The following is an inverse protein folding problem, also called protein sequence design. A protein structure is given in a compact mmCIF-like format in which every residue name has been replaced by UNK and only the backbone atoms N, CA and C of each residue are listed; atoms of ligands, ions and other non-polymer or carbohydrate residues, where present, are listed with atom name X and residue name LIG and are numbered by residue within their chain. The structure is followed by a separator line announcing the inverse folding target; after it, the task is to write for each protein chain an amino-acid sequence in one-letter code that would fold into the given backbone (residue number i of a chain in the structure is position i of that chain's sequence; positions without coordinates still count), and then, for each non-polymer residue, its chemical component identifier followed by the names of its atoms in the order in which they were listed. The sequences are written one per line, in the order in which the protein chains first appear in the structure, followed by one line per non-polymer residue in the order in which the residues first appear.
data_IF_638059181651
#
_entry.id   IF_638059181651
#
_cell.length_a   1.000
_cell.length_b   1.000
_cell.length_c   1.000
_cell.angle_alpha   90.00
_cell.angle_beta   90.00
_cell.angle_gamma   90.00
#
_symmetry.space_group_name_H-M   'P 1'
#
loop_
_entity.id
_entity.type
_entity.pdbx_description
1 polymer ?
#
# COMPACT_ATOMS: atom_id res chain seq x y z
N UNK A 1 14.60 -13.01 17.42
CA UNK A 1 15.10 -12.88 18.68
C UNK A 1 14.09 -11.48 18.95
N UNK A 2 13.15 -10.93 19.97
CA UNK A 2 12.41 -10.11 20.30
C UNK A 2 13.16 -8.95 21.07
N UNK A 3 12.78 -7.55 20.73
CA UNK A 3 13.34 -6.00 21.14
C UNK A 3 11.90 -5.37 21.93
N UNK A 4 12.69 -5.38 22.96
CA UNK A 4 11.57 -4.06 23.52
C UNK A 4 11.73 -2.66 23.05
N UNK A 5 12.40 -1.88 22.54
CA UNK A 5 12.86 -1.11 22.28
C UNK A 5 12.84 -1.03 20.85
N UNK A 6 12.59 0.21 19.84
CA UNK A 6 12.26 -0.07 18.36
C UNK A 6 14.25 0.69 18.17
N UNK A 7 14.29 1.80 18.84
CA UNK A 7 15.44 2.26 19.09
C UNK A 7 16.95 1.53 18.66
N UNK A 8 16.67 0.18 19.97
CA UNK A 8 17.98 -0.82 19.84
C UNK A 8 17.46 -1.28 18.31
N UNK A 9 16.76 -1.81 17.53
CA UNK A 9 16.68 -2.21 16.21
C UNK A 9 17.50 -1.56 15.75
N UNK A 10 17.37 -0.50 15.50
CA UNK A 10 17.59 0.96 14.57
C UNK A 10 19.39 1.02 14.78
N UNK A 11 19.89 1.77 16.43
CA UNK A 11 20.86 1.18 16.56
C UNK A 11 21.87 -0.12 16.39
N UNK A 12 21.45 -1.04 16.19
CA UNK A 12 21.83 -2.38 15.48
C UNK A 12 22.41 -2.46 14.30
N UNK A 13 21.32 -2.13 13.40
CA UNK A 13 21.59 -2.08 11.82
C UNK A 13 22.06 -0.62 11.58
N UNK A 14 21.80 -0.04 12.04
CA UNK A 14 23.15 1.58 11.91
C UNK A 14 24.79 1.07 12.51
N UNK A 15 24.79 0.59 13.23
CA UNK A 15 26.21 -0.78 13.74
C UNK A 15 26.71 -1.27 12.77
N UNK A 16 25.24 -1.79 11.87
CA UNK A 16 25.92 -3.51 11.07
C UNK A 16 25.88 -2.08 9.60
N UNK A 17 25.61 -1.38 9.60
CA UNK A 17 26.03 -0.46 8.11
C UNK A 17 24.93 -1.27 7.00
N UNK A 18 23.99 -1.90 7.20
CA UNK A 18 22.55 -1.93 6.38
C UNK A 18 21.76 -1.08 5.98
N UNK A 19 21.55 -0.96 4.35
CA UNK A 19 20.68 -0.89 4.29
C UNK A 19 19.22 -1.24 4.89
N UNK A 20 18.15 -0.39 5.27
CA UNK A 20 16.92 -1.16 5.56
C UNK A 20 16.26 -0.15 5.71
N UNK A 21 15.00 -1.19 4.83
CA UNK A 21 13.92 -1.11 3.66
C UNK A 21 12.83 -0.70 5.01
N UNK A 22 11.50 -0.03 4.87
CA UNK A 22 10.40 -0.12 5.32
C UNK A 22 9.58 -0.33 5.42
N UNK A 23 8.75 -1.48 5.57
CA UNK A 23 7.23 -2.09 5.05
C UNK A 23 5.97 -1.72 5.83
N UNK A 24 5.33 -0.52 5.12
CA UNK A 24 4.20 -0.35 5.91
C UNK A 24 3.03 -0.83 5.63
N UNK A 25 1.75 -1.52 6.61
CA UNK A 25 0.84 -1.94 6.02
C UNK A 25 -0.21 -0.96 7.47
N UNK A 26 -1.63 -1.66 7.41
CA UNK A 26 -2.21 -0.95 7.93
C UNK A 26 -2.57 -0.37 9.23
N UNK A 27 -1.58 -0.56 9.82
CA UNK A 27 -1.45 -0.94 11.25
C UNK A 27 -0.18 0.78 11.46
N UNK A 28 0.35 1.29 10.74
CA UNK A 28 0.35 2.60 10.16
C UNK A 28 -0.41 3.66 10.47
N UNK A 29 -1.71 3.23 9.65
CA UNK A 29 -2.61 3.94 9.56
C UNK A 29 -3.58 4.32 11.04
N UNK A 30 -3.61 3.00 10.93
CA UNK A 30 -4.26 2.71 12.58
C UNK A 30 -3.83 3.41 13.63
N UNK A 31 -2.10 3.32 13.76
CA UNK A 31 -1.48 4.04 14.85
C UNK A 31 -1.62 5.39 14.75
N UNK A 32 -1.90 6.11 13.69
CA UNK A 32 -2.29 7.60 13.29
C UNK A 32 -3.91 8.08 13.98
N UNK A 33 -4.69 6.89 13.72
CA UNK A 33 -6.59 6.99 14.12
C UNK A 33 -7.13 5.73 14.01
N UNK A 34 -6.90 5.07 14.81
CA UNK A 34 -7.97 3.72 15.13
C UNK A 34 -9.43 4.30 14.93
N UNK A 35 -9.89 4.97 14.85
CA UNK A 35 -11.47 5.24 14.55
C UNK A 35 -11.60 5.54 13.21
N UNK A 36 -11.15 6.16 12.49
CA UNK A 36 -10.65 6.03 11.19
C UNK A 36 -10.20 4.95 10.65
N UNK A 37 -9.34 3.89 10.59
CA UNK A 37 -8.24 3.36 9.81
C UNK A 37 -8.91 1.66 9.97
N UNK A 38 -9.63 1.63 11.13
CA UNK A 38 -9.92 0.21 11.57
C UNK A 38 -10.59 -0.51 10.68
N UNK A 39 -10.84 -2.03 10.73
CA UNK A 39 -11.69 -2.62 9.88
C UNK A 39 -13.10 -2.77 10.21
N UNK A 40 -13.21 -2.15 11.62
CA UNK A 40 -14.85 -1.77 12.18
C UNK A 40 -15.14 -0.67 11.83
N UNK A 41 -14.44 0.18 11.13
CA UNK A 41 -15.04 1.61 11.38
C UNK A 41 -15.51 1.35 9.68
N UNK A 42 -14.43 0.95 8.74
CA UNK A 42 -15.01 0.44 7.40
C UNK A 42 -16.38 -0.02 7.56
N UNK A 43 -16.70 -1.35 7.84
CA UNK A 43 -17.58 -2.22 8.51
C UNK A 43 -19.10 -1.17 8.65
N UNK A 44 -18.45 -0.43 9.46
CA UNK A 44 -19.87 0.49 9.91
C UNK A 44 -20.09 1.76 9.02
N UNK A 45 -19.40 1.65 8.29
CA UNK A 45 -19.53 2.93 7.21
C UNK A 45 -20.35 2.26 6.07
N UNK A 46 -19.39 0.94 5.91
CA UNK A 46 -20.70 0.34 4.60
C UNK A 46 -22.08 0.17 5.56
N UNK A 47 -22.29 -0.92 6.52
CA UNK A 47 -23.50 -0.95 7.31
C UNK A 47 -24.42 0.15 7.10
N UNK A 48 -23.86 1.48 6.52
CA UNK A 48 -24.68 2.87 6.85
C UNK A 48 -25.15 3.40 5.42
N UNK A 49 -24.76 2.53 4.58
CA UNK A 49 -24.96 3.15 3.05
C UNK A 49 -26.78 2.53 2.70
N UNK A 50 -27.25 1.31 3.66
CA UNK A 50 -28.31 1.40 2.93
C UNK A 50 -28.74 0.53 1.82
N UNK A 51 -27.39 0.07 1.54
CA UNK A 51 -27.24 -0.92 0.49
C UNK A 51 -28.00 -2.23 1.18
N UNK A 52 -29.14 -2.82 0.52
CA UNK A 52 -29.59 -4.03 0.68
C UNK A 52 -29.03 -4.99 0.41
N UNK A 53 -28.63 -5.29 -0.66
CA UNK A 53 -28.07 -6.51 -1.02
C UNK A 53 -26.14 -6.78 0.15
N UNK A 54 -25.48 -5.24 0.01
CA UNK A 54 -24.62 -4.94 0.90
C UNK A 54 -24.34 -5.64 2.25
N UNK A 55 -25.64 -5.33 2.62
CA UNK A 55 -25.91 -5.42 4.13
C UNK A 55 -26.28 -6.86 4.49
N UNK A 56 -26.64 -7.60 3.37
CA UNK A 56 -26.63 -9.10 3.44
C UNK A 56 -25.63 -9.26 3.28
N UNK A 57 -24.73 -9.68 2.73
CA UNK A 57 -23.40 -9.59 2.42
C UNK A 57 -22.27 -9.78 3.61
N UNK A 58 -22.60 -8.38 4.19
CA UNK A 58 -21.82 -8.31 5.51
C UNK A 58 -22.46 -8.99 6.06
N UNK A 59 -24.06 -8.94 6.52
CA UNK A 59 -24.22 -9.96 7.77
C UNK A 59 -23.75 -11.17 7.75
N UNK A 60 -23.69 -11.76 6.15
CA UNK A 60 -23.48 -13.79 6.33
C UNK A 60 -22.27 -14.01 6.28
N UNK A 61 -21.41 -12.44 6.13
CA UNK A 61 -19.82 -13.53 5.76
C UNK A 61 -19.34 -13.62 7.34
N UNK A 62 -19.64 -12.64 8.67
CA UNK A 62 -19.15 -12.56 9.81
C UNK A 62 -17.70 -12.31 9.90
N UNK A 63 -17.12 -12.15 9.31
CA UNK A 63 -16.32 -11.42 8.99
C UNK A 63 -16.31 -9.59 9.22
N UNK A 64 -14.71 -8.91 9.51
CA UNK A 64 -14.67 -7.17 9.19
C UNK A 64 -13.85 -7.05 8.05
N UNK A 65 -12.57 -8.42 7.88
CA UNK A 65 -11.93 -7.92 7.37
C UNK A 65 -12.78 -8.21 5.67
N UNK A 66 -12.14 -7.33 4.80
CA UNK A 66 -12.28 -7.03 3.07
C UNK A 66 -12.26 -7.78 2.25
N UNK A 67 -10.77 -7.98 2.79
CA UNK A 67 -10.01 -8.74 1.81
C UNK A 67 -10.62 -10.17 1.40
N UNK A 68 -10.60 -10.49 2.67
CA UNK A 68 -11.53 -12.26 3.19
C UNK A 68 -12.66 -11.64 2.41
N UNK A 69 -13.50 -11.00 2.33
CA UNK A 69 -14.79 -10.62 1.90
C UNK A 69 -14.65 -10.81 0.32
N UNK A 70 -14.26 -9.75 -0.46
CA UNK A 70 -13.78 -10.27 -1.79
C UNK A 70 -13.60 -11.36 -2.16
N UNK A 71 -12.45 -12.19 -1.75
CA UNK A 71 -12.26 -13.73 -2.22
C UNK A 71 -12.94 -14.71 -1.75
N UNK A 72 -13.90 -14.34 -0.89
CA UNK A 72 -15.22 -15.45 -0.49
C UNK A 72 -16.29 -14.63 -1.57
N UNK A 73 -16.43 -14.07 -2.24
CA UNK A 73 -17.02 -13.69 -3.42
C UNK A 73 -16.43 -13.89 -4.35
N UNK A 74 -15.42 -13.84 -4.91
CA UNK A 74 -14.55 -14.21 -5.96
C UNK A 74 -14.69 -16.09 -5.93
N UNK A 75 -14.26 -16.84 -4.82
CA UNK A 75 -14.20 -18.12 -4.31
C UNK A 75 -16.06 -18.65 -5.04
N UNK A 76 -16.77 -18.11 -4.14
CA UNK A 76 -17.95 -18.14 -4.50
C UNK A 76 -18.90 -18.21 -6.16
N UNK A 77 -18.15 -17.50 -6.76
CA UNK A 77 -18.24 -17.30 -8.44
C UNK A 77 -17.73 -18.16 -8.84
N UNK A 78 -16.45 -18.49 -8.60
CA UNK A 78 -15.33 -20.07 -9.39
C UNK A 78 -16.51 -20.78 -9.06
N UNK A 79 -17.05 -21.13 -8.22
CA UNK A 79 -17.83 -22.38 -7.33
C UNK A 79 -18.90 -22.54 -8.35
N UNK A 80 -19.53 -21.73 -8.60
CA UNK A 80 -20.99 -21.45 -9.65
C UNK A 80 -20.69 -21.67 -10.83
N UNK A 81 -19.48 -21.71 -11.99
CA UNK A 81 -19.26 -21.97 -13.01
C UNK A 81 -19.26 -23.41 -13.19
N UNK A 82 -18.75 -24.09 -11.80
CA UNK A 82 -18.43 -25.39 -11.41
C UNK A 82 -20.12 -26.35 -11.83
N UNK A 83 -20.19 -25.26 -10.87
CA UNK A 83 -22.11 -26.10 -11.07
C UNK A 83 -23.09 -25.97 -11.30
N UNK A 84 -22.66 -25.34 -13.01
CA UNK A 84 -23.52 -24.57 -14.01
C UNK A 84 -24.74 -23.36 -13.64
N UNK A 85 -24.33 -23.06 -12.27
CA UNK A 85 -25.52 -21.93 -12.39
C UNK A 85 -25.59 -21.35 -13.08
N UNK A 86 -27.16 -20.44 -12.73
CA UNK A 86 -27.45 -19.59 -13.75
C UNK A 86 -26.88 -17.72 -13.67
N UNK A 87 -25.84 -17.91 -15.14
CA UNK A 87 -26.14 -16.07 -15.40
C UNK A 87 -26.33 -15.04 -14.04
N UNK A 88 -27.45 -15.45 -14.12
CA UNK A 88 -28.10 -14.30 -13.18
C UNK A 88 -27.73 -13.88 -12.12
N UNK A 89 -27.58 -15.70 -10.76
CA UNK A 89 -26.59 -15.88 -9.52
C UNK A 89 -25.50 -15.00 -9.68
N UNK A 90 -24.65 -15.34 -10.87
CA UNK A 90 -23.14 -14.57 -11.22
C UNK A 90 -22.92 -13.19 -11.26
N UNK A 91 -24.23 -12.76 -12.35
CA UNK A 91 -24.29 -11.15 -12.21
C UNK A 91 -24.27 -10.19 -10.81
N UNK A 92 -25.36 -11.12 -10.36
CA UNK A 92 -25.41 -10.20 -8.63
C UNK A 92 -24.09 -10.35 -7.36
N UNK A 93 -23.47 -11.59 -8.15
CA UNK A 93 -22.16 -11.29 -6.96
C UNK A 93 -20.83 -10.76 -7.79
N UNK A 94 -21.17 -10.90 -8.54
CA UNK A 94 -20.02 -9.36 -9.79
C UNK A 94 -20.71 -8.44 -9.17
N UNK A 95 -21.89 -7.98 -9.01
CA UNK A 95 -22.05 -6.69 -8.58
C UNK A 95 -22.31 -6.69 -6.99
N UNK A 96 -21.99 -7.68 -6.24
CA UNK A 96 -21.78 -7.20 -5.11
C UNK A 96 -20.44 -6.88 -4.71
N UNK A 97 -19.72 -7.91 -5.29
CA UNK A 97 -18.02 -7.21 -5.23
C UNK A 97 -17.57 -6.05 -5.91
N UNK A 98 -18.34 -5.68 -7.28
CA UNK A 98 -18.02 -4.27 -7.26
C UNK A 98 -18.49 -3.08 -6.21
N UNK A 99 -19.57 -3.34 -5.83
CA UNK A 99 -20.33 -2.91 -4.80
C UNK A 99 -19.83 -2.35 -3.54
N UNK A 100 -18.94 -3.79 -2.88
CA UNK A 100 -17.94 -3.59 -1.73
C UNK A 100 -16.31 -2.88 -2.15
N UNK A 101 -15.66 -3.22 -3.06
CA UNK A 101 -14.84 -2.53 -4.03
C UNK A 101 -15.09 -0.77 -3.91
N UNK A 102 -16.49 -0.17 -4.56
CA UNK A 102 -16.37 1.06 -4.50
C UNK A 102 -17.04 1.73 -3.35
N UNK A 103 -17.80 0.61 -2.23
CA UNK A 103 -18.30 1.35 -0.81
C UNK A 103 -16.71 1.04 0.01
N UNK A 104 -15.83 0.26 0.13
CA UNK A 104 -14.22 0.70 0.21
C UNK A 104 -13.64 1.63 0.23
N UNK A 105 -13.91 2.12 -1.00
CA UNK A 105 -12.78 3.00 -1.64
C UNK A 105 -13.45 4.57 -0.94
N UNK A 106 -14.68 4.46 -1.24
CA UNK A 106 -15.72 5.40 -0.58
C UNK A 106 -15.73 5.96 1.15
N UNK A 107 -15.64 5.03 1.54
CA UNK A 107 -15.37 4.82 3.21
C UNK A 107 -14.04 5.21 3.84
N UNK A 108 -13.15 4.79 3.01
CA UNK A 108 -11.85 5.11 3.34
C UNK A 108 -11.44 6.79 2.50
N UNK A 109 -12.49 7.17 1.71
CA UNK A 109 -12.38 8.57 1.25
C UNK A 109 -13.08 9.64 2.20
N UNK A 110 -14.19 8.87 3.11
CA UNK A 110 -15.11 9.88 3.46
C UNK A 110 -14.67 9.64 5.19
N UNK A 111 -13.91 8.96 5.37
CA UNK A 111 -12.97 8.73 6.95
C UNK A 111 -11.90 9.57 7.14
N UNK A 112 -11.18 8.87 6.15
CA UNK A 112 -9.54 10.57 6.12
C UNK A 112 -9.65 11.44 5.94
N UNK A 113 -9.23 12.69 6.63
CA UNK A 113 -8.57 13.63 7.28
C UNK A 113 -9.15 14.65 6.00
N UNK A 114 -9.72 15.38 5.29
CA UNK A 114 -10.60 16.60 4.27
C UNK A 114 -8.99 16.76 3.54
N UNK A 115 -7.81 17.31 4.21
CA UNK A 115 -6.75 17.95 3.19
C UNK A 115 -5.87 17.30 4.55
N UNK A 116 -4.27 17.79 3.88
CA UNK A 116 -2.87 17.60 4.52
C UNK A 116 -2.89 18.09 5.75
N UNK A 117 -3.45 19.32 6.19
CA UNK A 117 -3.49 20.45 6.60
C UNK A 117 -4.20 20.09 8.43
N UNK A 118 -4.64 18.87 8.02
CA UNK A 118 -5.77 18.07 9.23
C UNK A 118 -4.99 17.04 10.36
N UNK A 119 -3.46 17.06 9.57
CA UNK A 119 -2.85 15.81 10.22
C UNK A 119 -1.90 17.34 10.75
N UNK A 120 -2.20 16.83 12.87
CA UNK A 120 -1.39 17.85 13.44
C UNK A 120 0.32 18.10 12.64
N UNK A 121 0.67 19.24 13.05
CA UNK A 121 1.91 19.14 12.25
C UNK A 121 2.84 18.34 12.99
N UNK A 122 3.16 18.32 14.47
CA UNK A 122 3.94 17.61 15.55
C UNK A 122 3.74 16.02 15.14
N UNK A 123 2.71 15.79 14.85
CA UNK A 123 2.47 14.30 14.57
C UNK A 123 2.70 14.08 13.19
N UNK A 124 3.27 15.26 11.89
CA UNK A 124 3.73 14.86 10.41
C UNK A 124 5.16 15.26 11.07
N UNK A 125 5.51 15.89 11.72
CA UNK A 125 7.25 15.66 11.98
C UNK A 125 7.45 14.54 12.70
N UNK A 126 7.07 13.82 13.53
CA UNK A 126 7.26 12.49 13.95
C UNK A 126 7.19 11.47 12.99
N UNK A 127 6.26 11.50 12.10
CA UNK A 127 6.16 10.73 11.33
C UNK A 127 7.33 10.56 10.18
N UNK A 128 7.27 12.17 9.53
CA UNK A 128 8.56 12.40 8.80
C UNK A 128 9.97 12.10 9.07
N UNK A 129 10.16 12.18 10.52
CA UNK A 129 11.58 11.84 10.83
C UNK A 129 11.87 10.50 11.60
N UNK A 130 10.50 9.46 11.39
CA UNK A 130 10.45 8.38 11.48
C UNK A 130 11.14 7.63 9.81
N UNK A 131 10.02 7.83 8.85
CA UNK A 131 10.56 7.41 7.80
C UNK A 131 11.48 7.82 7.20
N UNK A 132 12.02 8.92 7.73
CA UNK A 132 13.41 9.68 7.27
C UNK A 132 14.36 9.15 7.42
N UNK A 133 14.66 7.89 8.20
CA UNK A 133 15.62 7.16 8.76
C UNK A 133 15.99 5.89 7.94
N UNK A 134 14.93 5.28 7.28
CA UNK A 134 14.99 4.36 6.36
C UNK A 134 15.79 5.03 4.95
N UNK A 135 15.43 6.40 4.34
CA UNK A 135 15.68 7.09 3.22
C UNK A 135 17.19 7.52 3.44
N UNK A 136 17.14 7.98 4.50
CA UNK A 136 18.82 8.19 4.86
C UNK A 136 19.56 6.88 4.49
N UNK A 137 19.61 5.77 5.36
CA UNK A 137 19.93 4.60 4.74
C UNK A 137 20.45 3.88 3.42
N UNK A 138 19.70 4.69 2.57
CA UNK A 138 19.92 3.89 1.43
C UNK A 138 18.65 3.43 1.11
N UNK A 139 17.62 3.11 2.15
CA UNK A 139 16.64 2.51 1.74
C UNK A 139 15.51 2.52 1.03
N UNK A 140 14.17 1.63 0.79
CA UNK A 140 13.04 2.21 0.48
C UNK A 140 12.14 2.25 0.99
N UNK A 141 11.10 2.70 1.05
CA UNK A 141 9.68 2.36 1.66
C UNK A 141 8.78 1.74 0.74
N UNK A 142 7.98 0.60 1.36
CA UNK A 142 6.91 0.14 0.53
C UNK A 142 5.78 -0.15 1.79
N UNK A 143 4.84 0.46 0.81
CA UNK A 143 3.52 0.22 1.71
C UNK A 143 2.37 -0.62 0.88
N UNK A 144 1.78 -1.18 1.62
CA UNK A 144 0.33 -1.77 1.05
C UNK A 144 -0.95 -0.58 1.70
N UNK A 145 -0.88 0.34 1.93
CA UNK A 145 -2.05 1.19 2.64
C UNK A 145 -2.22 1.73 1.29
N UNK A 146 -3.48 2.06 1.19
CA UNK A 146 -4.44 2.78 0.40
C UNK A 146 -4.50 4.46 0.39
N UNK A 147 -4.50 4.55 1.57
CA UNK A 147 -4.82 5.75 2.32
C UNK A 147 -4.12 6.73 1.78
N UNK A 148 -4.16 8.24 2.21
CA UNK A 148 -2.75 9.47 1.59
C UNK A 148 -1.82 9.88 2.63
N UNK A 149 -1.96 9.70 3.77
CA UNK A 149 -1.18 9.35 4.98
C UNK A 149 0.45 9.38 4.39
N UNK A 150 1.25 8.32 4.34
CA UNK A 150 2.43 8.49 3.84
C UNK A 150 2.72 9.71 2.75
N UNK A 151 1.96 9.63 1.88
CA UNK A 151 1.81 10.65 0.87
C UNK A 151 1.61 12.46 1.46
N UNK A 152 0.79 12.46 2.04
CA UNK A 152 0.54 13.89 3.03
C UNK A 152 1.87 14.23 3.58
N UNK A 153 2.57 12.70 4.51
CA UNK A 153 3.68 13.80 5.03
C UNK A 153 5.08 13.22 4.42
N UNK A 154 5.33 13.11 3.26
CA UNK A 154 5.93 13.02 2.44
C UNK A 154 6.29 14.36 1.48
N UNK A 155 5.00 14.98 1.13
CA UNK A 155 4.67 16.00 0.43
C UNK A 155 4.37 17.51 1.24
N UNK A 156 4.15 16.97 2.56
CA UNK A 156 4.04 18.03 3.44
C UNK A 156 5.69 18.96 4.26
N UNK A 157 6.17 17.43 4.30
CA UNK A 157 7.64 17.73 5.00
C UNK A 157 8.62 17.33 4.25
N UNK A 158 8.75 17.60 2.92
CA UNK A 158 9.26 18.12 1.64
C UNK A 158 10.59 16.84 1.81
N UNK A 159 10.63 15.88 2.39
CA UNK A 159 11.34 14.78 2.80
C UNK A 159 12.43 14.77 1.62
N UNK A 160 13.71 14.75 1.77
CA UNK A 160 14.33 15.30 0.44
C UNK A 160 14.46 13.09 -0.09
N UNK A 161 14.81 13.44 -1.00
CA UNK A 161 15.11 11.93 -1.65
C UNK A 161 14.08 11.62 -1.62
N UNK A 162 12.96 11.54 -1.06
CA UNK A 162 11.51 11.24 -1.45
C UNK A 162 10.96 10.57 -2.98
N UNK A 163 11.11 9.85 -3.54
CA UNK A 163 10.54 9.55 -5.03
C UNK A 163 9.50 8.31 -5.12
N UNK A 164 8.68 8.49 -5.77
CA UNK A 164 7.70 8.26 -6.15
C UNK A 164 7.55 7.58 -7.28
N UNK A 165 8.21 8.19 -8.61
CA UNK A 165 8.67 7.17 -9.92
C UNK A 165 8.20 8.51 -10.72
N UNK A 166 6.72 8.48 -10.25
CA UNK A 166 5.45 9.89 -10.88
C UNK A 166 6.82 11.23 -11.20
N UNK A 167 6.48 12.04 -12.47
CA UNK A 167 6.67 13.21 -13.13
C UNK A 167 6.10 13.47 -13.99
N UNK A 168 6.32 14.86 -14.65
CA UNK A 168 5.71 15.02 -15.85
C UNK A 168 6.79 15.36 -16.89
N UNK A 169 6.17 14.77 -18.15
CA UNK A 169 7.20 15.42 -19.27
C UNK A 169 6.98 16.02 -19.99
N UNK A 170 7.39 16.45 -20.85
CA UNK A 170 7.53 17.87 -22.04
C UNK A 170 7.57 17.05 -23.08
N UNK A 171 5.40 17.36 -23.59
CA UNK A 171 5.18 16.66 -25.03
C UNK A 171 5.42 17.11 -26.38
N UNK A 172 5.94 18.63 -26.33
CA UNK A 172 6.56 19.46 -27.01
C UNK A 172 8.04 19.84 -27.21
N UNK A 173 8.91 19.37 -26.89
CA UNK A 173 10.32 19.50 -26.95
C UNK A 173 11.15 20.12 -27.68
N UNK A 174 10.68 19.43 -29.18
CA UNK A 174 11.18 20.66 -30.55
C UNK A 174 10.86 21.66 -30.67
N UNK A 175 9.43 21.69 -30.56
CA UNK A 175 9.13 23.07 -30.89
C UNK A 175 9.31 24.12 -29.37
N UNK A 176 9.87 24.10 -28.13
CA UNK A 176 9.74 24.50 -27.30
C UNK A 176 11.67 24.86 -27.62
N UNK A 177 12.62 24.09 -27.91
CA UNK A 177 13.96 24.12 -28.44
C UNK A 177 13.69 25.17 -29.70
N UNK A 178 12.55 25.19 -30.63
CA UNK A 178 13.08 25.87 -31.79
C UNK A 178 12.12 27.19 -31.42
N UNK A 179 11.86 27.36 -30.16
CA UNK A 179 10.98 28.59 -29.37
C UNK A 179 9.81 29.15 -30.55
N UNK A 180 9.15 28.34 -31.21
CA UNK A 180 8.08 28.09 -31.82
C UNK A 180 6.73 28.65 -31.33
N UNK A 181 6.41 27.19 -30.11
CA UNK A 181 5.86 27.05 -28.83
C UNK A 181 5.80 27.23 -27.38
N UNK A 182 4.70 27.49 -26.60
CA UNK A 182 5.12 26.72 -24.73
C UNK A 182 5.11 26.03 -24.83
N UNK A 183 5.98 25.58 -24.04
CA UNK A 183 6.54 24.25 -23.17
C UNK A 183 4.32 23.60 -22.80
N UNK A 184 3.91 22.60 -23.21
CA UNK A 184 3.35 21.60 -23.39
C UNK A 184 3.59 20.64 -22.49
N UNK A 185 3.47 20.37 -21.20
CA UNK A 185 3.70 19.26 -19.98
C UNK A 185 2.44 18.56 -19.96
N UNK A 186 2.66 17.09 -19.74
CA UNK A 186 1.98 15.70 -19.43
C UNK A 186 1.10 16.26 -18.12
N UNK A 187 0.39 15.36 -18.47
CA UNK A 187 0.09 14.82 -16.55
C UNK A 187 1.08 13.90 -16.17
N UNK A 188 0.69 14.15 -14.65
CA UNK A 188 1.46 13.31 -13.18
C UNK A 188 1.60 11.90 -13.39
N UNK A 189 2.50 11.55 -14.66
CA UNK A 189 2.31 9.95 -14.84
C UNK A 189 3.51 9.13 -14.07
N UNK A 190 3.64 7.80 -14.13
CA UNK A 190 4.85 6.85 -13.60
C UNK A 190 5.63 6.70 -14.84
N UNK A 191 6.81 6.90 -14.63
CA UNK A 191 8.14 6.59 -15.54
C UNK A 191 9.34 7.97 -15.58
N UNK A 192 8.92 9.34 -15.52
CA UNK A 192 9.49 9.53 -15.95
C UNK A 192 10.86 10.17 -14.78
N UNK A 193 10.70 9.83 -13.29
CA UNK A 193 11.82 9.16 -11.82
C UNK A 193 11.65 8.11 -11.84
N UNK A 194 11.39 7.26 -12.33
CA UNK A 194 11.18 5.72 -11.99
C UNK A 194 13.13 5.63 -11.73
N UNK A 195 13.71 6.16 -11.78
CA UNK A 195 15.40 5.55 -12.08
C UNK A 195 15.66 5.92 -10.42
N UNK A 196 14.94 7.01 -9.98
CA UNK A 196 15.30 7.08 -8.86
C UNK A 196 14.08 6.47 -7.31
N UNK A 197 13.20 5.95 -7.86
CA UNK A 197 12.22 5.71 -7.48
C UNK A 197 12.14 4.88 -6.17
N UNK A 198 11.99 5.58 -4.87
CA UNK A 198 12.02 4.49 -3.44
C UNK A 198 11.04 4.34 -2.82
N UNK A 199 9.84 5.33 -3.23
CA UNK A 199 8.57 5.28 -2.72
C UNK A 199 8.18 4.03 -3.21
N UNK A 200 7.27 2.99 -2.63
CA UNK A 200 6.26 1.77 -3.50
C UNK A 200 5.35 1.35 -2.83
N UNK A 201 3.87 1.97 -3.83
CA UNK A 201 2.42 1.39 -3.15
C UNK A 201 2.22 -0.07 -3.90
N UNK A 202 2.89 -0.63 -3.20
CA UNK A 202 2.96 -2.74 -3.50
C UNK A 202 1.16 -2.97 -3.78
N UNK A 203 0.30 -2.49 -3.05
CA UNK A 203 -1.09 -2.72 -3.48
C UNK A 203 -2.09 -1.60 -4.37
N UNK A 204 -1.16 -0.68 -4.54
CA UNK A 204 -1.92 0.93 -4.85
C UNK A 204 -2.24 1.42 -4.14
N UNK A 205 -2.50 2.94 -4.41
CA UNK A 205 -3.08 3.96 -3.45
C UNK A 205 -3.98 4.74 -4.04
N UNK A 206 -4.70 5.78 -3.24
CA UNK A 206 -6.15 6.33 -3.66
C UNK A 206 -5.42 7.63 -4.72
N UNK A 207 -4.20 8.23 -4.67
CA UNK A 207 -4.29 8.76 -5.78
C UNK A 207 -3.39 8.43 -7.08
N UNK A 208 -3.63 7.44 -7.76
CA UNK A 208 -3.35 6.28 -8.53
C UNK A 208 -3.72 5.76 -9.45
N UNK A 209 -4.07 6.27 -10.62
CA UNK A 209 -4.93 5.44 -11.90
C UNK A 209 -5.10 4.93 -12.62
N UNK A 210 -5.28 4.18 -13.15
CA UNK A 210 -4.52 3.21 -14.62
C UNK A 210 -5.65 3.87 -15.71
N UNK A 211 -5.22 4.44 -16.80
CA UNK A 211 -5.18 4.42 -18.13
C UNK A 211 -5.64 3.65 -18.73
N UNK A 212 -4.94 2.58 -18.75
CA UNK A 212 -4.91 1.46 -19.52
C UNK A 212 -3.51 1.89 -20.27
N UNK A 213 -3.15 3.24 -20.70
CA UNK A 213 -1.66 3.35 -21.07
C UNK A 213 -0.66 3.65 -20.14
N UNK A 214 -0.76 4.58 -19.68
CA UNK A 214 -0.23 4.93 -18.06
C UNK A 214 -0.54 5.09 -17.46
N UNK A 215 0.63 4.81 -16.05
CA UNK A 215 -0.49 5.64 -14.59
C UNK A 215 -0.32 6.62 -14.55
N UNK A 216 -1.20 7.32 -13.71
CA UNK A 216 -1.19 8.66 -13.48
C UNK A 216 -1.50 9.07 -12.38
N UNK A 217 -1.01 9.95 -11.83
CA UNK A 217 -1.08 10.20 -10.06
C UNK A 217 -1.82 11.47 -10.09
N UNK A 218 -2.85 11.19 -9.21
CA UNK A 218 -3.30 12.85 -8.76
C UNK A 218 -3.01 13.65 -7.80
N UNK A 219 -2.88 14.71 -8.02
CA UNK A 219 -2.09 16.19 -7.04
C UNK A 219 -2.73 17.03 -7.07
N UNK A 220 -2.62 17.62 -5.64
CA UNK A 220 -3.32 19.15 -5.35
C UNK A 220 -2.76 20.31 -6.63
N UNK A 221 -3.28 21.27 -7.38
CA UNK A 221 -3.40 21.90 -7.75
C UNK A 221 -4.21 23.28 -7.70
N UNK A 222 -4.48 24.11 -8.51
CA UNK A 222 -5.22 25.48 -7.92
C UNK A 222 -7.06 24.72 -7.83
N UNK A 223 -6.56 24.00 -8.83
CA UNK A 223 -8.26 23.38 -9.04
C UNK A 223 -9.26 22.84 -7.96
N UNK A 224 -8.68 22.00 -6.94
CA UNK A 224 -9.41 21.97 -5.79
C UNK A 224 -8.45 20.67 -4.88
N UNK A 225 -8.92 20.50 -3.97
CA UNK A 225 -8.74 19.13 -3.03
C UNK A 225 -8.53 18.07 -3.63
N UNK A 226 -7.09 17.59 -3.34
CA UNK A 226 -6.71 15.86 -3.94
C UNK A 226 -8.19 14.79 -3.73
N UNK A 227 -8.79 15.09 -2.25
CA UNK A 227 -9.60 13.80 -2.48
C UNK A 227 -11.21 14.44 -3.24
N UNK A 228 -11.41 15.74 -4.15
CA UNK A 228 -12.46 16.47 -4.70
C UNK A 228 -12.23 15.95 -5.86
N UNK A 229 -10.99 15.67 -6.44
CA UNK A 229 -10.67 15.23 -7.79
C UNK A 229 -10.57 13.63 -7.68
N UNK A 230 -9.90 13.22 -6.70
CA UNK A 230 -10.56 11.68 -6.72
C UNK A 230 -11.76 11.06 -6.88
N UNK A 231 -12.59 11.54 -6.02
CA UNK A 231 -14.05 11.70 -6.23
C UNK A 231 -14.64 12.13 -7.64
N UNK A 232 -14.24 13.09 -7.98
CA UNK A 232 -14.66 13.38 -9.89
C UNK A 232 -14.17 12.36 -10.45
N UNK A 233 -13.31 11.74 -9.99
CA UNK A 233 -12.68 10.07 -10.97
C UNK A 233 -13.68 9.04 -10.61
N UNK A 234 -14.00 8.79 -8.86
CA UNK A 234 -14.98 7.56 -9.18
C UNK A 234 -16.08 7.95 -9.32
N UNK A 235 -16.60 8.85 -10.04
CA UNK A 235 -17.89 9.22 -9.94
C UNK A 235 -17.96 8.65 -11.58
N UNK A 236 -17.04 9.21 -12.39
CA UNK A 236 -16.92 8.28 -13.66
C UNK A 236 -16.63 7.13 -14.37
N UNK A 237 -16.58 6.47 -12.95
CA UNK A 237 -15.94 5.25 -12.75
C UNK A 237 -14.63 4.93 -13.37
N UNK A 238 -14.40 5.76 -12.95
CA UNK A 238 -12.39 5.64 -13.26
C UNK A 238 -12.08 5.51 -11.32
N UNK A 239 -11.56 4.33 -11.60
CA UNK A 239 -11.38 3.35 -9.72
C UNK A 239 -9.68 3.96 -9.72
N UNK A 240 -8.89 3.64 -8.44
CA UNK A 240 -8.07 4.03 -8.29
C UNK A 240 -7.15 2.89 -8.37
N UNK A 241 -6.16 2.20 -8.62
CA UNK A 241 -4.87 1.60 -8.55
C UNK A 241 -5.42 0.33 -7.38
N UNK A 242 -5.79 -0.67 -7.03
CA UNK A 242 -6.19 -0.92 -5.53
C UNK A 242 -5.87 -2.77 -6.01
N UNK A 243 -5.41 -2.92 -5.08
CA UNK A 243 -5.12 -4.80 -5.03
C UNK A 243 -6.04 -5.50 -4.19
N UNK A 244 -6.99 -5.39 -3.83
CA UNK A 244 -7.70 -6.20 -2.85
C UNK A 244 -8.47 -7.65 -2.90
N UNK A 245 -8.74 -7.86 -4.50
CA UNK A 245 -9.42 -9.14 -4.72
C UNK A 245 -8.56 -10.26 -4.84
N UNK A 246 -8.96 -11.12 -4.15
CA UNK A 246 -8.24 -12.91 -4.55
C UNK A 246 -7.47 -13.27 -3.15
N UNK A 247 -6.80 -14.56 -3.37
CA UNK A 247 -5.99 -15.68 -2.67
C UNK A 247 -4.41 -14.36 -3.40
N UNK A 248 -3.50 -14.80 -2.35
CA UNK A 248 -1.80 -14.30 -3.08
C UNK A 248 -1.33 -14.30 -4.44
N UNK A 249 -1.77 -15.14 -4.96
CA UNK A 249 -2.09 -15.95 -6.37
C UNK A 249 -2.76 -14.72 -7.54
N UNK A 250 -3.91 -14.33 -6.81
CA UNK A 250 -4.97 -13.40 -7.61
C UNK A 250 -4.42 -11.90 -7.95
N UNK A 251 -4.01 -11.65 -6.43
CA UNK A 251 -3.42 -10.55 -6.11
C UNK A 251 -1.91 -10.29 -6.95
N UNK A 252 -1.47 -10.96 -6.92
CA UNK A 252 0.08 -11.05 -7.73
C UNK A 252 -0.30 -11.39 -9.41
N UNK A 253 -1.43 -11.72 -9.48
CA UNK A 253 -1.63 -11.50 -11.26
C UNK A 253 -2.23 -10.23 -11.58
N UNK A 254 -2.94 -9.46 -10.45
CA UNK A 254 -3.46 -8.22 -10.42
C UNK A 254 -1.98 -7.57 -10.85
N UNK A 255 -1.01 -7.54 -9.72
CA UNK A 255 0.04 -6.62 -9.74
C UNK A 255 1.13 -6.41 -10.79
N UNK A 256 0.88 -7.86 -11.45
CA UNK A 256 1.89 -8.54 -12.66
C UNK A 256 1.17 -7.82 -13.97
N UNK A 257 -0.18 -7.42 -13.81
CA UNK A 257 -0.99 -6.75 -15.19
C UNK A 257 -0.73 -5.38 -15.00
N UNK A 258 -0.65 -4.93 -14.41
CA UNK A 258 -0.08 -3.36 -13.70
C UNK A 258 0.80 -3.09 -13.89
N UNK A 259 1.80 -2.17 -14.98
CA UNK A 259 3.25 -1.91 -15.11
C UNK A 259 3.93 -1.50 -13.77
N UNK A 260 3.06 -0.30 -13.06
CA UNK A 260 3.23 0.24 -12.04
C UNK A 260 3.80 -0.80 -10.47
N UNK A 261 2.82 -1.35 -10.66
CA UNK A 261 2.40 -2.36 -9.08
C UNK A 261 3.50 -3.67 -9.43
N UNK A 262 4.19 -3.97 -10.57
CA UNK A 262 4.82 -5.18 -11.25
C UNK A 262 6.21 -4.47 -10.79
N UNK A 263 6.24 -2.81 -11.35
CA UNK A 263 7.91 -2.47 -10.48
C UNK A 263 8.12 -2.49 -9.34
N UNK A 264 6.79 -2.40 -8.81
CA UNK A 264 6.97 -1.90 -7.20
C UNK A 264 7.12 -3.37 -6.73
N UNK A 265 6.55 -4.53 -7.45
CA UNK A 265 7.08 -5.95 -6.80
C UNK A 265 7.98 -6.60 -6.97
N UNK A 266 8.71 -6.16 -8.40
CA UNK A 266 10.05 -6.65 -8.63
C UNK A 266 11.01 -6.20 -7.76
N UNK A 267 10.94 -4.65 -7.24
CA UNK A 267 11.56 -4.03 -6.65
C UNK A 267 11.59 -4.65 -4.77
N UNK A 268 10.46 -5.05 -4.62
CA UNK A 268 10.60 -5.66 -3.31
C UNK A 268 11.09 -6.73 -3.33
N UNK A 269 11.30 -7.55 -4.80
CA UNK A 269 11.84 -9.11 -4.93
C UNK A 269 13.33 -8.75 -4.71
N UNK A 270 14.10 -7.00 -4.95
CA UNK A 270 15.11 -7.18 -5.31
C UNK A 270 16.35 -6.41 -4.51
N UNK A 271 15.48 -6.61 -3.18
CA UNK A 271 16.23 -5.46 -2.35
C UNK A 271 17.17 -6.50 -1.19
N UNK A 272 17.65 -5.46 -0.60
CA UNK A 272 18.92 -6.09 0.08
C UNK A 272 19.08 -5.88 1.69
N UNK A 273 20.02 -6.03 2.32
CA UNK A 273 20.12 -5.79 3.91
C UNK A 273 18.91 -6.03 4.88
N UNK A 274 18.56 -4.99 5.18
CA UNK A 274 17.35 -5.38 6.41
C UNK A 274 15.89 -4.73 6.06
N UNK A 275 14.75 -5.37 6.51
CA UNK A 275 13.16 -5.04 6.23
C UNK A 275 13.20 -4.94 7.45
N UNK A 276 12.43 -3.77 8.11
CA UNK A 276 11.82 -3.06 8.91
C UNK A 276 10.43 -3.08 8.38
N UNK A 277 9.11 -4.06 9.04
CA UNK A 277 7.78 -3.77 8.99
C UNK A 277 6.99 -3.32 10.04
N UNK A 278 6.10 -2.89 9.95
CA UNK A 278 5.55 -1.77 10.71
C UNK A 278 4.20 -1.65 10.41
N UNK A 279 3.22 -2.66 11.17
CA UNK A 279 1.66 -2.45 10.99
C UNK A 279 1.16 -3.35 9.58
N UNK A 280 2.37 -4.58 9.57
CA UNK A 280 1.75 -5.35 8.19
C UNK A 280 1.48 -6.21 9.27
N UNK A 281 0.54 -6.99 8.50
CA UNK A 281 -0.28 -8.39 9.19
C UNK A 281 0.35 -9.20 8.60
N UNK A 282 1.16 -9.82 7.64
CA UNK A 282 1.58 -10.82 7.11
C UNK A 282 0.48 -12.03 7.47
N UNK A 283 -0.67 -11.73 6.66
CA UNK A 283 -2.08 -12.57 6.72
C UNK A 283 -1.57 -13.72 5.62
N UNK A 284 -2.81 -14.65 5.65
CA UNK A 284 -2.90 -15.65 4.36
C UNK A 284 -2.80 -15.28 2.83
N UNK A 285 -3.54 -13.75 2.90
CA UNK A 285 -3.33 -13.13 1.99
C UNK A 285 -2.57 -12.24 1.60
N UNK A 286 -1.46 -12.27 1.96
CA UNK A 286 -0.11 -11.76 1.77
C UNK A 286 0.86 -11.92 1.62
N UNK A 287 0.82 -13.40 1.22
CA UNK A 287 1.79 -14.45 0.99
C UNK A 287 2.76 -14.39 -0.04
N UNK A 288 2.31 -13.08 -1.56
CA UNK A 288 3.09 -12.85 -2.12
C UNK A 288 3.89 -11.88 -1.89
N UNK A 289 3.72 -11.19 -0.74
CA UNK A 289 5.03 -10.39 -0.15
C UNK A 289 6.26 -11.31 0.45
N UNK A 290 5.21 -12.15 1.49
CA UNK A 290 6.44 -13.13 1.91
C UNK A 290 7.32 -13.97 0.74
N UNK A 291 6.65 -14.57 -0.45
CA UNK A 291 7.30 -15.19 -2.04
C UNK A 291 8.20 -13.78 -2.45
N UNK A 292 8.06 -12.33 -2.01
CA UNK A 292 9.00 -11.50 -2.46
C UNK A 292 9.85 -11.01 -1.45
N UNK A 293 10.15 -11.34 -0.58
CA UNK A 293 11.17 -11.13 0.50
C UNK A 293 11.96 -12.45 0.43
N UNK A 294 11.17 -13.66 0.43
CA UNK A 294 11.80 -14.64 0.19
C UNK A 294 12.58 -15.25 -0.91
N UNK A 295 12.30 -14.20 -2.19
CA UNK A 295 13.25 -14.12 -3.91
C UNK A 295 14.42 -13.22 -2.94
N UNK A 296 14.48 -12.01 -2.99
CA UNK A 296 15.28 -11.59 -2.01
C UNK A 296 16.26 -11.79 -1.33
N UNK A 297 16.03 -13.10 -0.53
CA UNK A 297 17.32 -13.98 0.09
C UNK A 297 17.98 -14.97 -0.91
N UNK A 298 17.34 -15.06 -2.45
CA UNK A 298 17.68 -15.96 -2.73
C UNK A 298 18.49 -15.52 -4.16
N UNK A 299 18.46 -14.42 -4.48
CA UNK A 299 18.84 -13.64 -5.28
C UNK A 299 20.32 -14.48 -6.50
N UNK A 300 19.77 -14.98 -7.67
CA UNK A 300 20.92 -15.62 -8.18
C UNK A 300 22.71 -15.22 -8.52
N UNK A 301 23.72 -15.84 -7.89
CA UNK A 301 24.80 -15.63 -8.31
C UNK A 301 25.39 -14.86 -6.84
N UNK A 302 26.65 -15.18 -6.87
CA UNK A 302 27.82 -15.06 -5.91
C UNK A 302 27.34 -13.53 -5.41
N UNK A 303 27.19 -12.88 -6.07
CA UNK A 303 27.08 -11.46 -5.85
C UNK A 303 26.20 -10.82 -4.58
N UNK A 304 27.33 -10.17 -3.36
CA UNK A 304 26.14 -9.57 -2.26
C UNK A 304 25.34 -8.03 -2.98
N UNK A 305 24.40 -8.01 -1.94
CA UNK A 305 23.91 -8.06 -0.80
C UNK A 305 22.72 -9.02 -0.87
N UNK A 306 22.20 -10.14 -0.19
CA UNK A 306 21.19 -10.70 -0.24
C UNK A 306 19.99 -10.36 1.09
N UNK A 307 18.92 -10.41 1.29
CA UNK A 307 18.09 -10.08 2.08
C UNK A 307 18.31 -10.64 3.41
N UNK A 308 18.94 -10.37 4.39
CA UNK A 308 19.59 -10.61 5.53
C UNK A 308 18.70 -11.07 6.79
N UNK A 309 17.37 -9.83 7.02
CA UNK A 309 17.04 -10.19 8.17
C UNK A 309 15.72 -9.48 7.59
N UNK A 310 14.38 -9.83 8.48
CA UNK A 310 13.15 -9.19 8.80
C UNK A 310 12.84 -8.41 10.23
N UNK A 311 12.61 -7.74 10.74
CA UNK A 311 12.33 -7.41 11.84
C UNK A 311 10.90 -6.79 11.52
N UNK A 312 9.89 -7.71 12.47
CA UNK A 312 8.58 -6.86 12.54
C UNK A 312 7.54 -6.45 13.61
N UNK A 313 6.95 -5.45 13.77
CA UNK A 313 7.21 -4.53 14.81
C UNK A 313 5.64 -5.50 15.37
N UNK A 314 5.51 -5.91 16.64
CA UNK A 314 4.75 -6.61 17.11
C UNK A 314 3.64 -5.54 17.82
N UNK A 315 2.55 -5.40 18.31
CA UNK A 315 1.56 -4.86 19.02
C UNK A 315 0.69 -5.74 19.95
N UNK A 316 0.45 -6.91 20.10
CA UNK A 316 0.34 -8.46 20.80
C UNK A 316 0.64 -9.70 21.26
N UNK A 317 0.46 -10.31 22.34
CA UNK A 317 1.43 -11.66 22.19
C UNK A 317 0.80 -12.46 20.73
N UNK A 318 -0.45 -12.62 20.39
CA UNK A 318 -1.14 -13.10 19.28
C UNK A 318 -0.20 -12.74 17.79
N UNK A 319 0.49 -11.44 17.64
CA UNK A 319 1.34 -10.74 16.88
C UNK A 319 2.93 -11.50 16.82
N UNK A 320 3.25 -11.88 18.40
CA UNK A 320 4.57 -12.38 18.28
C UNK A 320 4.73 -14.24 18.22
N UNK A 321 3.15 -14.54 18.34
CA UNK A 321 3.13 -16.04 18.35
C UNK A 321 3.00 -16.48 16.21
N UNK A 322 2.55 -15.30 15.75
CA UNK A 322 2.34 -15.12 14.38
C UNK A 322 3.93 -14.93 13.60
N UNK A 323 4.31 -14.12 14.32
CA UNK A 323 5.98 -13.82 13.76
C UNK A 323 6.94 -15.21 14.04
N UNK A 324 6.62 -15.85 14.87
CA UNK A 324 7.04 -17.05 14.93
C UNK A 324 6.65 -18.48 14.23
N UNK A 325 5.28 -18.44 13.42
CA UNK A 325 4.88 -18.85 11.99
C UNK A 325 5.95 -18.66 11.24
N UNK A 326 5.40 -17.08 11.04
CA UNK A 326 6.53 -16.41 9.57
C UNK A 326 7.99 -16.81 9.60
N UNK A 327 8.42 -17.39 10.70
CA UNK A 327 9.99 -17.52 11.06
C UNK A 327 10.28 -18.95 10.09
N UNK A 328 9.64 -19.88 10.39
CA UNK A 328 9.28 -20.79 9.13
C UNK A 328 9.24 -20.37 7.42
N UNK A 329 8.76 -19.92 7.58
CA UNK A 329 8.15 -19.11 6.26
C UNK A 329 9.00 -18.53 5.26
N UNK A 330 9.91 -17.37 6.25
CA UNK A 330 10.68 -16.54 5.77
C UNK A 330 12.29 -17.03 5.62
N UNK A 331 12.96 -17.01 4.63
CA UNK A 331 14.44 -17.80 4.96
C UNK A 331 15.06 -16.24 5.30
N UNK A 332 14.75 -15.19 5.25
CA UNK A 332 15.78 -13.98 6.03
C UNK A 332 15.71 -14.29 7.58
N UNK A 333 16.59 -13.86 7.97
CA UNK A 333 16.62 -14.07 9.93
C UNK A 333 15.03 -13.39 10.13
N UNK A 334 14.81 -13.33 11.09
CA UNK A 334 13.09 -12.92 11.40
C UNK A 334 13.63 -12.61 13.29
N UNK A 335 13.59 -11.30 13.09
CA UNK A 335 13.29 -10.68 14.68
C UNK A 335 12.13 -9.78 14.73
N UNK A 336 11.71 -9.32 15.91
CA UNK A 336 10.15 -8.93 16.05
C UNK A 336 10.65 -7.31 17.72
N UNK A 337 10.08 -6.68 17.14
CA UNK A 337 10.19 -5.98 18.33
C UNK A 337 8.41 -4.81 18.33
N UNK A 338 8.34 -4.69 19.99
CA UNK A 338 7.57 -3.73 20.54
C UNK A 338 7.17 -2.72 19.60
N UNK A 339 6.26 -2.49 18.42
CA UNK A 339 5.67 -1.70 17.71
C UNK A 339 5.20 -0.41 18.19
N UNK A 340 4.68 -0.24 19.64
CA UNK A 340 4.65 1.25 20.16
C UNK A 340 5.34 1.81 20.46
N UNK A 341 6.62 1.36 20.37
CA UNK A 341 7.94 2.18 20.87
C UNK A 341 8.39 2.74 19.78
N UNK A 342 7.77 2.50 19.02
CA UNK A 342 8.48 3.15 17.33
C UNK A 342 8.03 4.88 17.18
N UNK A 343 6.84 5.00 18.13
CA UNK A 343 6.30 6.14 17.67
C UNK A 343 5.75 7.04 16.85
N UNK A 344 5.35 6.35 15.40
CA UNK A 344 5.29 6.72 14.33
C UNK A 344 4.82 8.57 14.41
N UNK A 345 4.02 8.62 15.15
CA UNK A 345 2.63 9.80 14.96
C UNK A 345 3.02 10.59 16.32
N UNK A 346 4.14 10.18 17.12
CA UNK A 346 3.87 11.46 18.29
C UNK A 346 3.31 10.79 19.68
#
# INVERSE_FOLDING_TARGET
MHYEKFEVVMAELTKKRRTVHLLLGNGFSMAYDRDIFSYNALYDFISSLNDPMLAGVLKAMKTKNFELMMEQLDTFSELLDVFGANGELKAKIQSAHLGLRRSLIEAIKSMHPEHVFKIPQERSQCCASFVSRFLKSGGSIFTSNYDLLLYWVLMRQGIPNAVDGFGRELLNPIEVEAKTEEPSWSDLRWGPNRSGQNIFYVHGALPLFDTGLDVEKEQYDQAGYLLEKIKGRIERDDYPVFVTAGNGQEKLAQIRSNPYLSNCYENLCGIDGSVVSFGFGFGEYDSHIIDALNRATHLPGNAPPKLRSVYIGVFSDADKQRAAELEKQLHAKVHTFAAQTAVIWG
#
